data_IF_469044049384
#
_entry.id   IF_469044049384
#
_cell.length_a   1.000
_cell.length_b   1.000
_cell.length_c   1.000
_cell.angle_alpha   90.00
_cell.angle_beta   90.00
_cell.angle_gamma   90.00
#
_symmetry.space_group_name_H-M   'P 1'
#
loop_
_entity.id
_entity.type
_entity.pdbx_description
1 polymer ?
#
# COMPACT_ATOMS: atom_id res chain seq x y z
N UNK A 1 38.37 26.66 19.64
CA UNK A 1 37.13 25.99 18.97
C UNK A 1 37.74 25.64 17.41
N UNK A 2 37.72 24.47 16.62
CA UNK A 2 38.23 24.22 15.84
C UNK A 2 37.21 24.29 14.45
N UNK A 3 37.29 25.02 13.55
CA UNK A 3 36.05 24.82 12.76
C UNK A 3 37.05 24.18 11.44
N UNK A 4 37.13 22.88 11.90
CA UNK A 4 37.58 21.64 10.46
C UNK A 4 36.25 20.90 10.21
N UNK A 5 36.18 20.67 9.19
CA UNK A 5 34.88 20.07 8.21
C UNK A 5 35.64 18.17 8.67
N UNK A 6 35.18 17.46 8.98
CA UNK A 6 35.08 15.86 9.05
C UNK A 6 34.84 15.60 7.79
N UNK A 7 35.11 14.50 7.05
CA UNK A 7 35.01 13.85 5.74
C UNK A 7 35.23 12.29 6.10
N UNK A 8 34.47 11.74 5.70
CA UNK A 8 34.59 10.60 6.57
C UNK A 8 33.64 9.98 4.84
N UNK A 9 34.79 8.77 4.09
CA UNK A 9 34.22 8.32 2.74
C UNK A 9 35.39 6.55 2.80
N UNK A 10 34.03 5.83 2.62
CA UNK A 10 34.64 4.47 1.68
C UNK A 10 34.14 4.77 0.20
N UNK A 11 35.37 4.56 -1.08
CA UNK A 11 34.86 5.05 -2.01
C UNK A 11 34.78 3.44 -3.14
N UNK A 12 35.15 2.49 -2.19
CA UNK A 12 35.26 0.87 -3.19
C UNK A 12 34.71 -0.27 -2.49
N UNK A 13 34.20 0.29 -1.05
CA UNK A 13 33.93 -1.05 0.12
C UNK A 13 33.01 0.36 1.43
N UNK A 14 32.34 -0.55 2.39
CA UNK A 14 31.31 0.13 3.05
C UNK A 14 32.27 1.02 4.10
N UNK A 15 30.99 1.68 4.79
CA UNK A 15 31.59 2.42 6.30
C UNK A 15 30.72 1.31 6.90
N UNK A 16 30.77 1.04 8.15
CA UNK A 16 30.69 0.49 9.19
C UNK A 16 30.52 0.49 11.04
N UNK A 17 29.98 1.37 11.63
CA UNK A 17 29.14 2.19 12.90
C UNK A 17 28.98 1.35 13.63
N UNK A 18 29.44 1.06 14.75
CA UNK A 18 28.45 0.27 15.60
C UNK A 18 28.66 0.65 17.15
N UNK A 19 27.42 0.47 18.14
CA UNK A 19 27.81 0.88 19.50
C UNK A 19 27.67 -0.45 19.98
N UNK A 20 28.26 -0.37 21.40
CA UNK A 20 27.29 -1.31 22.20
C UNK A 20 26.31 -0.94 22.90
N UNK A 21 26.08 0.54 23.26
CA UNK A 21 25.05 1.69 23.88
C UNK A 21 24.54 2.45 23.07
N UNK A 22 24.49 3.20 23.21
CA UNK A 22 23.77 4.44 22.49
C UNK A 22 25.08 5.38 21.31
N UNK A 23 24.18 5.52 19.75
CA UNK A 23 24.51 6.04 19.16
C UNK A 23 23.81 7.42 18.36
N UNK A 24 24.68 8.60 18.69
CA UNK A 24 23.91 9.33 18.23
C UNK A 24 24.52 10.53 17.25
N UNK A 25 23.29 10.53 16.05
CA UNK A 25 24.12 11.66 15.21
C UNK A 25 23.16 12.65 15.41
N UNK A 26 23.82 14.35 15.47
CA UNK A 26 22.81 15.52 15.80
C UNK A 26 23.78 15.96 15.42
N UNK A 27 23.12 17.07 14.44
CA UNK A 27 23.87 18.78 13.59
C UNK A 27 23.23 19.65 14.84
N UNK A 28 24.20 20.87 15.16
CA UNK A 28 23.62 21.73 16.20
C UNK A 28 22.90 22.89 15.46
N UNK A 29 22.96 22.78 14.15
CA UNK A 29 22.08 24.45 13.14
C UNK A 29 21.66 24.04 12.60
N UNK A 30 21.76 23.00 11.70
CA UNK A 30 21.34 22.58 10.10
C UNK A 30 21.01 21.44 10.40
N UNK A 31 20.63 21.06 9.17
CA UNK A 31 20.02 19.28 9.00
C UNK A 31 21.11 17.88 9.14
N UNK A 32 20.26 16.89 8.98
CA UNK A 32 20.88 15.68 8.80
C UNK A 32 20.43 15.11 7.62
N UNK A 33 21.14 14.75 6.76
CA UNK A 33 20.73 14.28 5.37
C UNK A 33 21.22 12.91 5.32
N UNK A 34 20.64 11.62 5.12
CA UNK A 34 20.71 10.42 4.57
C UNK A 34 20.05 9.89 3.03
N UNK A 35 21.09 9.96 2.49
CA UNK A 35 20.38 9.43 1.04
C UNK A 35 21.67 7.75 0.12
N UNK A 36 20.80 7.94 -0.28
CA UNK A 36 20.90 6.54 -0.35
C UNK A 36 20.94 5.92 -1.89
N UNK A 37 21.66 5.74 -2.54
CA UNK A 37 21.60 4.60 -3.86
C UNK A 37 20.34 3.63 -4.18
N UNK A 38 20.50 2.90 -3.52
CA UNK A 38 19.25 1.80 -3.14
C UNK A 38 18.65 1.82 -2.23
N UNK A 39 18.66 1.87 -0.89
CA UNK A 39 17.59 1.75 0.33
C UNK A 39 18.14 2.43 1.27
N UNK A 40 17.49 3.03 1.69
CA UNK A 40 17.97 3.40 3.54
C UNK A 40 16.47 2.07 4.24
N UNK A 41 17.29 1.71 4.76
CA UNK A 41 16.70 0.30 5.80
C UNK A 41 17.05 1.43 8.00
N UNK A 42 16.10 1.66 8.18
CA UNK A 42 16.19 1.82 9.75
C UNK A 42 15.25 0.19 10.58
N UNK A 43 16.07 -0.16 10.93
CA UNK A 43 15.37 -1.06 12.09
C UNK A 43 15.54 -1.17 13.29
N UNK A 44 14.64 -1.79 14.43
CA UNK A 44 14.52 -2.09 15.54
C UNK A 44 14.91 -3.60 15.83
N UNK A 45 15.59 -3.89 17.12
CA UNK A 45 15.60 -4.95 17.56
C UNK A 45 14.17 -5.68 17.81
N UNK A 46 13.16 -5.21 18.02
CA UNK A 46 11.74 -5.14 18.21
C UNK A 46 10.74 -5.59 16.68
N UNK A 47 11.47 -5.53 15.91
CA UNK A 47 10.45 -6.02 14.55
C UNK A 47 10.06 -4.75 14.04
N UNK A 48 10.24 -3.35 14.50
CA UNK A 48 9.57 -2.35 14.04
C UNK A 48 10.80 -2.28 13.10
N UNK A 49 10.25 -1.62 11.66
CA UNK A 49 11.33 -0.62 10.52
C UNK A 49 10.87 0.37 9.60
N UNK A 50 11.53 0.87 9.42
CA UNK A 50 11.07 1.95 7.82
C UNK A 50 12.00 1.48 6.61
N UNK A 51 11.26 1.17 5.31
CA UNK A 51 12.30 1.00 4.55
C UNK A 51 11.84 1.93 3.26
N UNK A 52 12.92 2.97 3.00
CA UNK A 52 12.65 3.57 1.25
C UNK A 52 13.24 2.92 0.04
N UNK A 53 12.79 2.40 -0.53
CA UNK A 53 13.53 1.61 -2.16
C UNK A 53 12.40 1.71 -2.44
N UNK A 54 13.08 1.83 -4.05
CA UNK A 54 12.05 2.07 -5.23
C UNK A 54 11.19 3.29 -5.50
N UNK A 55 11.42 4.23 -5.20
CA UNK A 55 10.04 5.07 -5.12
C UNK A 55 9.25 4.87 -3.71
N UNK A 56 9.24 3.79 -3.23
CA UNK A 56 7.88 3.37 -2.35
C UNK A 56 8.65 3.72 -0.26
N UNK A 57 7.70 3.80 0.22
CA UNK A 57 7.97 4.07 1.88
C UNK A 57 7.52 3.08 2.56
N UNK A 58 8.09 2.07 3.21
CA UNK A 58 7.18 0.79 4.04
C UNK A 58 7.87 1.22 5.06
N UNK A 59 6.59 1.32 6.09
CA UNK A 59 6.54 1.23 7.61
C UNK A 59 5.70 -0.33 7.60
N UNK A 60 6.99 -1.04 8.67
CA UNK A 60 6.25 -2.46 9.32
C UNK A 60 6.82 -2.19 10.65
N UNK A 61 5.53 -2.52 11.27
CA UNK A 61 5.59 -2.89 13.13
C UNK A 61 5.14 -4.27 13.24
N UNK A 62 5.19 -5.00 14.18
CA UNK A 62 4.24 -6.06 14.64
C UNK A 62 3.25 -5.58 15.68
N UNK A 63 3.59 -4.21 16.03
CA UNK A 63 2.25 -3.65 16.67
C UNK A 63 1.02 -2.87 16.14
N UNK A 64 0.66 -1.13 16.32
CA UNK A 64 -0.02 -0.57 16.06
C UNK A 64 1.05 0.91 15.48
N UNK A 65 0.74 1.11 14.37
CA UNK A 65 1.12 2.30 13.89
C UNK A 65 0.35 3.35 14.45
N UNK A 66 1.25 4.37 14.94
CA UNK A 66 0.03 5.45 15.66
C UNK A 66 0.52 6.76 14.92
N UNK A 67 -0.41 7.25 13.91
CA UNK A 67 0.14 8.85 13.54
C UNK A 67 -0.65 9.74 14.06
N UNK A 68 0.04 10.77 14.53
CA UNK A 68 -0.37 11.84 14.79
C UNK A 68 -0.31 12.98 13.90
N UNK A 69 -2.08 13.08 13.34
CA UNK A 69 -1.82 14.29 12.13
C UNK A 69 -3.45 14.72 11.95
N UNK A 70 -3.77 15.83 11.73
CA UNK A 70 -5.08 16.12 12.00
C UNK A 70 -5.77 15.98 11.20
N UNK A 71 -5.64 15.51 9.73
CA UNK A 71 -6.48 14.90 8.85
C UNK A 71 -5.75 13.84 8.68
N UNK A 72 -6.65 12.89 8.60
CA UNK A 72 -5.92 11.23 7.87
C UNK A 72 -6.65 10.85 6.62
N UNK A 73 -6.77 10.43 5.42
CA UNK A 73 -7.20 10.93 4.00
C UNK A 73 -6.78 9.02 4.05
N UNK A 74 -7.11 8.41 4.31
CA UNK A 74 -7.15 6.66 3.78
C UNK A 74 -8.26 6.57 2.65
N UNK A 75 -7.62 7.13 1.80
CA UNK A 75 -8.39 6.58 0.47
C UNK A 75 -8.83 5.10 0.29
N UNK A 76 -9.89 4.85 0.53
CA UNK A 76 -10.49 3.10 0.43
C UNK A 76 -11.12 3.36 -1.03
N UNK A 77 -10.98 1.95 -1.41
CA UNK A 77 -11.36 1.35 -3.13
C UNK A 77 -12.28 1.76 -3.45
N UNK A 78 -12.05 2.75 -4.58
CA UNK A 78 -13.28 3.28 -5.19
C UNK A 78 -14.62 2.09 -5.96
N UNK A 79 -15.33 1.86 -5.64
CA UNK A 79 -16.46 1.25 -5.98
C UNK A 79 -17.21 1.87 -7.35
N UNK A 80 -16.97 1.10 -8.25
CA UNK A 80 -18.21 0.77 -9.42
C UNK A 80 -19.22 0.44 -9.16
N UNK A 81 -20.41 0.83 -9.06
CA UNK A 81 -21.76 0.21 -8.68
C UNK A 81 -22.23 -0.39 -10.39
N UNK A 82 -21.73 -1.41 -10.57
CA UNK A 82 -22.71 -1.92 -11.78
C UNK A 82 -23.57 -2.08 -11.98
N UNK A 83 -24.39 -1.26 -12.81
CA UNK A 83 -25.83 -1.88 -12.73
C UNK A 83 -26.05 -2.71 -13.12
N UNK A 84 -27.13 -3.69 -12.32
CA UNK A 84 -27.53 -5.26 -12.50
C UNK A 84 -28.13 -5.04 -13.73
N UNK A 85 -27.99 -5.83 -14.71
CA UNK A 85 -29.16 -6.19 -15.82
C UNK A 85 -30.29 -6.18 -15.49
N UNK A 86 -30.86 -5.15 -15.77
CA UNK A 86 -32.62 -5.37 -15.47
C UNK A 86 -33.17 -7.25 -15.85
N UNK A 87 -33.29 -7.51 -15.04
CA UNK A 87 -34.60 -9.16 -15.40
C UNK A 87 -35.85 -8.82 -16.24
N UNK A 88 -36.80 -9.18 -17.48
CA UNK A 88 -37.69 -9.23 -17.95
C UNK A 88 -38.26 -9.02 -16.85
N UNK A 89 -39.10 -8.28 -16.12
CA UNK A 89 -40.36 -8.88 -15.42
C UNK A 89 -41.68 -9.32 -15.35
N UNK A 90 -41.51 -9.47 -17.15
CA UNK A 90 -42.91 -10.21 -17.88
C UNK A 90 -42.48 -11.48 -18.24
N UNK A 91 -42.98 -12.50 -18.09
CA UNK A 91 -42.99 -14.05 -18.66
C UNK A 91 -43.38 -13.80 -19.96
N UNK A 92 -42.80 -14.42 -21.34
CA UNK A 92 -43.21 -14.02 -22.15
C UNK A 92 -44.77 -14.89 -22.59
N UNK A 93 -45.74 -14.53 -22.80
CA UNK A 93 -46.81 -15.74 -22.68
C UNK A 93 -46.96 -16.58 -23.84
N UNK A 94 -46.72 -16.07 -25.33
CA UNK A 94 -46.20 -17.49 -26.35
C UNK A 94 -44.79 -18.48 -25.77
N UNK A 95 -43.67 -18.04 -24.92
CA UNK A 95 -43.11 -18.67 -24.60
C UNK A 95 -43.82 -19.81 -23.99
N UNK A 96 -44.52 -19.12 -22.43
CA UNK A 96 -44.92 -20.02 -21.29
C UNK A 96 -45.91 -21.28 -22.02
N UNK A 97 -46.94 -20.65 -22.88
CA UNK A 97 -47.78 -21.55 -23.68
C UNK A 97 -46.51 -22.89 -24.60
N UNK A 98 -46.04 -22.27 -24.98
CA UNK A 98 -44.74 -23.03 -25.60
C UNK A 98 -43.95 -24.13 -25.13
N UNK A 99 -43.54 -23.24 -24.21
CA UNK A 99 -42.93 -24.34 -22.77
C UNK A 99 -44.32 -25.75 -22.00
N UNK A 100 -45.34 -25.07 -22.04
CA UNK A 100 -46.60 -25.93 -21.13
C UNK A 100 -46.69 -27.57 -22.69
N UNK A 101 -46.84 -26.55 -23.60
CA UNK A 101 -46.86 -27.80 -24.81
C UNK A 101 -45.84 -28.70 -24.76
N UNK A 102 -44.34 -28.70 -24.59
CA UNK A 102 -43.46 -29.67 -24.58
C UNK A 102 -42.94 -29.68 -23.15
N UNK A 103 -43.97 -29.72 -22.47
CA UNK A 103 -43.44 -29.93 -20.52
C UNK A 103 -42.19 -29.75 -20.33
N UNK A 104 -41.47 -28.44 -20.75
CA UNK A 104 -40.40 -28.37 -20.62
C UNK A 104 -40.53 -27.37 -19.43
N UNK A 105 -39.60 -27.30 -18.36
CA UNK A 105 -39.56 -26.61 -16.90
C UNK A 105 -38.91 -25.03 -17.41
N UNK A 106 -38.46 -24.62 -18.74
CA UNK A 106 -38.01 -23.60 -18.07
C UNK A 106 -38.81 -22.61 -19.79
N UNK A 107 -38.92 -21.59 -19.27
CA UNK A 107 -39.16 -20.97 -20.50
C UNK A 107 -38.36 -20.37 -21.56
N UNK A 108 -38.46 -20.52 -23.02
CA UNK A 108 -36.83 -19.99 -23.46
C UNK A 108 -36.85 -18.93 -23.57
N UNK A 109 -35.61 -18.14 -23.59
CA UNK A 109 -35.70 -16.44 -23.72
C UNK A 109 -36.52 -16.15 -24.94
N UNK A 110 -37.45 -15.74 -24.87
CA UNK A 110 -38.05 -14.80 -26.22
C UNK A 110 -37.07 -13.80 -26.51
N UNK A 111 -36.79 -14.02 -27.89
CA UNK A 111 -36.40 -13.21 -28.73
C UNK A 111 -36.89 -11.67 -28.68
N UNK A 112 -37.03 -10.97 -28.27
CA UNK A 112 -37.27 -9.21 -28.44
C UNK A 112 -36.21 -8.87 -29.68
#
# INVERSE_FOLDING_TARGET
MGHYKLDLQAQNDQIRIRSRDHLRIISANAEVDLAAGRTIHLATAGGASLTIEGGNITIACPGSIKVHAAKKSFVGPTKMRRPLPVFPQSVCKECLLLAAQRAAPFTPKGNA
#
